data_IF_264635857511
#
_entry.id   IF_264635857511
#
_cell.length_a   1.000
_cell.length_b   1.000
_cell.length_c   1.000
_cell.angle_alpha   90.00
_cell.angle_beta   90.00
_cell.angle_gamma   90.00
#
_symmetry.space_group_name_H-M   'P 1'
#
loop_
_entity.id
_entity.type
_entity.pdbx_description
1 polymer ?
#
# COMPACT_ATOMS: atom_id res chain seq x y z
N UNK A 1 15.22 -33.90 9.20
CA UNK A 1 14.07 -34.46 9.18
C UNK A 1 13.22 -34.15 8.21
N UNK A 2 12.58 -34.87 7.65
CA UNK A 2 11.71 -35.07 6.62
C UNK A 2 10.36 -34.47 7.53
N UNK A 3 9.35 -33.88 7.46
CA UNK A 3 8.10 -33.03 7.72
C UNK A 3 7.08 -33.73 7.45
N UNK A 4 5.84 -34.20 7.65
CA UNK A 4 4.68 -34.28 6.58
C UNK A 4 3.55 -33.30 6.25
N UNK A 5 3.57 -32.77 4.95
CA UNK A 5 2.99 -31.77 4.80
C UNK A 5 1.31 -31.75 4.92
N UNK A 6 0.96 -33.01 4.95
CA UNK A 6 -0.42 -33.34 4.86
C UNK A 6 -0.48 -32.91 6.44
N UNK A 7 0.15 -34.07 7.85
CA UNK A 7 0.28 -33.50 9.22
C UNK A 7 0.32 -32.03 9.16
N UNK A 8 0.49 -31.23 8.41
CA UNK A 8 0.84 -29.67 8.72
C UNK A 8 0.28 -29.03 8.11
N UNK A 9 -0.71 -29.38 6.84
CA UNK A 9 -1.95 -29.33 6.56
C UNK A 9 -2.84 -29.40 7.65
N UNK A 10 -3.32 -30.63 7.99
CA UNK A 10 -4.22 -30.51 8.75
C UNK A 10 -4.35 -30.10 10.42
N UNK A 11 -3.07 -29.33 10.97
CA UNK A 11 -3.08 -28.72 12.01
C UNK A 11 -3.24 -27.20 11.39
N UNK A 12 -3.16 -26.58 10.41
CA UNK A 12 -3.70 -25.27 10.34
C UNK A 12 -5.08 -25.60 9.83
N UNK A 13 -5.87 -26.39 9.42
CA UNK A 13 -7.03 -26.96 9.18
C UNK A 13 -7.88 -26.63 10.60
N UNK A 14 -7.24 -27.43 11.53
CA UNK A 14 -7.70 -27.78 12.79
C UNK A 14 -7.75 -26.58 13.54
N UNK A 15 -6.88 -25.66 13.26
CA UNK A 15 -6.69 -24.13 14.00
C UNK A 15 -7.25 -22.67 13.21
N UNK A 16 -8.50 -23.29 11.90
CA UNK A 16 -9.36 -22.47 11.21
C UNK A 16 -7.98 -21.75 10.33
N UNK A 17 -7.44 -22.27 9.92
CA UNK A 17 -6.69 -21.88 8.44
C UNK A 17 -6.71 -22.81 7.33
N UNK A 18 -7.67 -22.63 6.38
CA UNK A 18 -7.98 -23.61 5.21
C UNK A 18 -7.30 -23.00 3.94
N UNK A 19 -6.53 -23.71 3.68
CA UNK A 19 -5.74 -23.49 2.03
C UNK A 19 -5.98 -23.96 1.10
N UNK A 20 -6.43 -22.73 0.29
CA UNK A 20 -7.57 -23.18 -1.29
C UNK A 20 -5.63 -23.77 -2.25
N UNK A 21 -6.29 -24.85 -3.01
CA UNK A 21 -5.32 -25.40 -3.65
C UNK A 21 -4.32 -24.76 -4.36
N UNK A 22 -4.73 -23.53 -5.19
CA UNK A 22 -3.69 -22.51 -5.63
C UNK A 22 -2.48 -21.91 -4.48
N UNK A 23 -3.00 -22.47 -3.47
CA UNK A 23 -2.00 -21.96 -1.99
C UNK A 23 -1.05 -23.12 -1.67
N UNK A 24 -1.36 -24.58 -1.90
CA UNK A 24 -0.61 -25.60 -2.23
C UNK A 24 0.51 -25.47 -2.53
N UNK A 25 1.42 -24.70 -2.46
CA UNK A 25 2.58 -24.57 -3.19
C UNK A 25 3.56 -25.31 -2.35
N UNK A 26 3.87 -25.78 -0.97
CA UNK A 26 5.11 -26.26 -0.33
C UNK A 26 4.53 -28.09 -0.79
N UNK A 27 6.35 -28.36 -1.61
CA UNK A 27 6.21 -29.73 -1.71
C UNK A 27 7.01 -30.59 -1.08
N UNK A 28 8.00 -30.26 -0.34
CA UNK A 28 9.03 -30.93 0.44
C UNK A 28 9.28 -29.75 2.03
N UNK A 29 9.47 -30.34 3.42
CA UNK A 29 10.14 -29.58 4.51
C UNK A 29 10.71 -30.23 4.86
N UNK A 30 12.36 -30.17 5.22
CA UNK A 30 13.00 -30.50 6.16
C UNK A 30 13.58 -30.02 7.18
N UNK A 31 13.23 -30.53 8.52
CA UNK A 31 13.75 -29.84 9.68
C UNK A 31 15.15 -30.22 10.12
N UNK A 32 15.89 -29.80 10.80
CA UNK A 32 17.37 -29.57 11.21
C UNK A 32 16.74 -30.28 13.15
N UNK A 33 17.43 -31.89 13.20
CA UNK A 33 16.82 -32.55 14.51
C UNK A 33 17.99 -32.39 15.93
N UNK A 34 19.02 -31.19 15.40
CA UNK A 34 20.00 -30.64 16.38
C UNK A 34 19.23 -29.73 17.24
N UNK A 35 18.05 -28.86 17.33
CA UNK A 35 17.62 -28.01 17.97
C UNK A 35 17.54 -28.78 19.08
N UNK A 36 18.02 -28.82 20.40
CA UNK A 36 18.08 -29.35 21.56
C UNK A 36 16.68 -28.42 22.18
N UNK A 37 17.07 -27.47 21.82
CA UNK A 37 16.16 -26.69 22.67
C UNK A 37 15.25 -25.38 21.49
N UNK A 38 13.41 -25.76 22.59
CA UNK A 38 12.79 -25.32 21.76
C UNK A 38 12.57 -23.75 21.44
N UNK A 39 13.65 -23.63 21.81
CA UNK A 39 14.31 -21.88 21.51
C UNK A 39 14.30 -21.39 19.62
N UNK A 40 15.30 -22.30 19.74
CA UNK A 40 15.64 -22.03 18.34
C UNK A 40 15.81 -23.27 17.29
N UNK A 41 15.41 -23.35 16.01
CA UNK A 41 15.53 -23.66 14.71
C UNK A 41 15.61 -23.36 13.26
N UNK A 42 15.97 -24.57 12.74
CA UNK A 42 15.90 -24.03 10.92
C UNK A 42 15.58 -25.49 10.20
N UNK A 43 14.70 -24.56 8.91
CA UNK A 43 14.13 -25.52 8.10
C UNK A 43 14.69 -25.43 6.78
N UNK A 44 14.13 -26.12 6.19
CA UNK A 44 14.46 -26.02 4.34
C UNK A 44 13.29 -26.28 3.77
N UNK A 45 12.23 -26.12 2.55
CA UNK A 45 11.73 -26.00 2.09
C UNK A 45 11.84 -26.61 0.62
N UNK A 46 10.93 -26.99 -0.01
CA UNK A 46 10.96 -27.05 -1.84
C UNK A 46 9.36 -26.25 -1.68
N UNK A 47 9.50 -24.82 -2.22
CA UNK A 47 7.94 -24.75 -2.84
C UNK A 47 7.90 -24.47 -3.92
N UNK A 48 6.83 -25.03 -4.93
CA UNK A 48 6.45 -24.71 -6.14
C UNK A 48 5.47 -23.95 -6.38
N UNK A 49 4.83 -23.12 -7.48
CA UNK A 49 4.07 -22.44 -7.64
C UNK A 49 2.85 -23.50 -8.44
N UNK A 50 1.71 -23.50 -7.97
CA UNK A 50 0.73 -24.39 -8.52
C UNK A 50 0.19 -23.86 -9.66
N UNK A 51 -0.18 -24.96 -10.91
CA UNK A 51 -0.50 -24.13 -12.20
C UNK A 51 -1.92 -23.31 -11.92
N UNK A 52 -2.28 -23.81 -11.24
CA UNK A 52 -3.75 -23.02 -10.76
C UNK A 52 -3.38 -21.55 -10.39
N UNK A 53 -2.17 -21.13 -9.92
CA UNK A 53 -1.75 -19.74 -9.12
C UNK A 53 -1.45 -19.09 -9.94
N UNK A 54 -0.63 -19.63 -11.61
CA UNK A 54 -0.33 -18.80 -12.78
C UNK A 54 -1.60 -18.33 -13.45
N UNK A 55 -1.71 -16.74 -13.21
CA UNK A 55 -2.35 -15.63 -14.07
C UNK A 55 -1.67 -14.96 -15.19
N UNK A 56 -2.59 -15.15 -16.31
CA UNK A 56 -1.92 -14.26 -17.59
C UNK A 56 -1.99 -12.98 -17.13
N UNK A 57 -0.13 -12.34 -17.63
CA UNK A 57 0.18 -11.37 -17.28
C UNK A 57 0.53 -10.99 -15.63
N UNK A 58 0.53 -12.18 -15.16
CA UNK A 58 1.54 -12.10 -13.45
C UNK A 58 2.77 -11.94 -14.16
N UNK A 59 3.11 -10.53 -13.49
CA UNK A 59 4.90 -9.86 -13.51
C UNK A 59 5.37 -9.91 -11.83
N UNK A 60 5.39 -10.82 -11.28
CA UNK A 60 5.97 -10.55 -10.08
C UNK A 60 7.38 -10.82 -9.87
N UNK A 61 7.96 -10.54 -9.42
CA UNK A 61 9.62 -10.56 -8.71
C UNK A 61 9.37 -11.94 -7.97
N UNK A 62 8.89 -11.89 -7.24
CA UNK A 62 8.09 -13.17 -5.98
C UNK A 62 6.85 -13.45 -5.77
N UNK A 63 6.38 -14.44 -6.67
CA UNK A 63 5.03 -14.74 -6.40
C UNK A 63 4.35 -14.68 -5.15
N UNK A 64 3.39 -13.75 -5.00
CA UNK A 64 2.67 -14.09 -3.35
C UNK A 64 2.37 -15.50 -3.12
N UNK A 65 1.81 -16.37 -3.91
CA UNK A 65 1.97 -17.63 -2.98
C UNK A 65 2.86 -18.02 -2.52
N UNK A 66 4.42 -18.03 -3.42
CA UNK A 66 5.82 -18.41 -3.00
C UNK A 66 5.95 -17.74 -1.60
N UNK A 67 5.77 -16.66 -1.53
CA UNK A 67 6.04 -15.81 -0.41
C UNK A 67 5.00 -16.38 0.78
N UNK A 68 4.10 -16.37 1.00
CA UNK A 68 3.11 -17.15 2.03
C UNK A 68 3.25 -18.02 2.23
N UNK A 69 3.89 -18.99 1.54
CA UNK A 69 4.36 -20.67 1.46
C UNK A 69 5.40 -20.61 2.16
N UNK A 70 6.22 -19.61 2.00
CA UNK A 70 7.35 -19.59 3.02
C UNK A 70 7.34 -19.21 4.60
N UNK A 71 6.54 -18.15 4.43
CA UNK A 71 6.20 -17.91 6.00
C UNK A 71 5.59 -18.97 6.94
N UNK A 72 5.15 -19.57 6.13
CA UNK A 72 4.18 -21.28 6.71
C UNK A 72 5.30 -22.04 7.19
N UNK A 73 6.58 -22.29 6.88
CA UNK A 73 7.47 -22.96 6.97
C UNK A 73 8.22 -22.73 8.04
N UNK A 74 7.93 -21.50 9.00
CA UNK A 74 8.23 -21.00 10.41
C UNK A 74 7.03 -22.03 11.57
N UNK A 75 6.49 -22.42 11.13
CA UNK A 75 5.64 -23.27 11.86
C UNK A 75 5.57 -24.64 11.71
N UNK A 76 6.45 -25.00 11.18
CA UNK A 76 7.39 -26.82 10.82
C UNK A 76 8.76 -26.60 11.61
N UNK A 77 8.99 -25.60 11.96
CA UNK A 77 10.37 -26.09 12.65
C UNK A 77 9.61 -25.58 14.19
N UNK A 78 8.45 -25.36 15.06
CA UNK A 78 8.22 -25.43 16.03
C UNK A 78 7.68 -26.41 16.43
N UNK A 79 7.37 -27.77 17.03
CA UNK A 79 6.30 -28.82 16.94
C UNK A 79 5.66 -27.70 18.35
N UNK A 80 4.22 -27.38 17.82
CA UNK A 80 3.55 -26.65 18.77
C UNK A 80 2.22 -27.58 19.20
N UNK A 81 2.68 -28.48 20.26
CA UNK A 81 1.56 -28.51 20.69
C UNK A 81 0.31 -28.22 21.13
N UNK A 82 0.61 -26.66 21.37
CA UNK A 82 -0.97 -26.47 21.50
C UNK A 82 -1.88 -25.73 20.82
N UNK A 83 -2.84 -26.52 20.58
CA UNK A 83 -4.29 -26.27 19.94
C UNK A 83 -5.13 -25.54 20.10
N UNK A 84 -4.65 -24.23 20.89
CA UNK A 84 -5.72 -23.58 21.33
C UNK A 84 -5.09 -21.63 20.37
N UNK A 85 -3.52 -21.89 20.32
CA UNK A 85 -2.72 -20.54 19.47
C UNK A 85 -2.48 -21.10 17.91
N UNK A 86 -2.52 -20.53 17.08
CA UNK A 86 -1.84 -19.97 15.96
C UNK A 86 -1.16 -18.89 16.19
N UNK A 87 0.23 -19.12 15.25
CA UNK A 87 1.08 -17.89 15.10
C UNK A 87 0.88 -17.63 13.62
N UNK A 88 0.39 -16.12 13.45
CA UNK A 88 0.21 -14.98 12.38
C UNK A 88 1.33 -13.97 12.10
N UNK A 89 1.85 -14.23 10.92
CA UNK A 89 2.48 -12.83 10.28
C UNK A 89 2.34 -11.60 10.97
N UNK A 90 2.78 -10.88 11.56
CA UNK A 90 2.49 -9.31 12.23
C UNK A 90 3.33 -7.89 11.66
N UNK A 91 4.21 -8.55 11.26
CA UNK A 91 5.60 -7.42 10.96
C UNK A 91 6.56 -7.79 10.42
N UNK A 92 7.14 -7.13 9.11
CA UNK A 92 8.52 -7.48 8.81
C UNK A 92 9.22 -6.10 9.08
N UNK A 93 10.35 -6.16 9.37
CA UNK A 93 10.97 -5.41 9.36
C UNK A 93 12.55 -5.24 8.07
N UNK A 94 12.37 -5.95 7.38
CA UNK A 94 13.28 -6.06 6.19
C UNK A 94 12.82 -7.09 5.17
N UNK A 95 13.20 -6.34 3.91
CA UNK A 95 12.76 -7.07 2.68
C UNK A 95 13.54 -7.18 1.51
N UNK A 96 14.04 -7.54 1.01
CA UNK A 96 14.96 -7.60 -0.27
C UNK A 96 14.50 -8.84 -1.18
N UNK A 97 14.43 -8.16 -2.35
CA UNK A 97 14.43 -9.09 -4.17
C UNK A 97 14.50 -8.89 -4.96
N UNK A 98 16.43 -8.96 -4.74
CA UNK A 98 16.94 -9.33 -6.04
C UNK A 98 17.04 -9.29 -7.67
N UNK A 99 16.79 -10.89 -7.50
CA UNK A 99 16.36 -10.98 -8.73
C UNK A 99 14.69 -11.50 -8.96
N UNK A 100 14.41 -11.98 -10.16
CA UNK A 100 13.16 -12.48 -10.45
C UNK A 100 13.10 -13.80 -10.05
N UNK A 101 12.25 -14.56 -8.62
CA UNK A 101 12.23 -16.09 -8.54
C UNK A 101 11.20 -16.49 -10.16
N UNK A 102 12.05 -18.37 -10.27
CA UNK A 102 11.04 -18.94 -10.91
C UNK A 102 10.32 -19.49 -9.92
N UNK A 103 9.21 -20.48 -10.96
CA UNK A 103 8.06 -21.27 -10.39
C UNK A 103 8.60 -21.86 -9.21
N UNK A 104 9.94 -22.36 -8.95
CA UNK A 104 10.23 -23.26 -8.43
C UNK A 104 11.60 -22.94 -7.00
N UNK A 105 11.27 -22.83 -5.90
CA UNK A 105 12.10 -21.83 -4.92
C UNK A 105 12.73 -23.06 -3.87
N UNK A 106 13.73 -22.57 -3.57
CA UNK A 106 14.12 -23.09 -2.17
C UNK A 106 14.05 -22.31 -0.89
N UNK A 107 13.49 -22.59 0.32
CA UNK A 107 13.44 -21.98 1.12
C UNK A 107 14.33 -22.05 2.31
N UNK A 108 15.09 -21.36 2.87
CA UNK A 108 15.90 -21.67 4.42
C UNK A 108 15.19 -20.88 5.26
N UNK A 109 14.63 -21.17 6.43
CA UNK A 109 14.03 -20.91 7.37
C UNK A 109 15.06 -20.96 8.77
N UNK A 110 15.23 -19.51 9.24
CA UNK A 110 15.62 -19.95 10.65
C UNK A 110 14.69 -19.00 11.31
N UNK A 111 14.40 -19.61 12.67
CA UNK A 111 13.00 -19.22 13.67
C UNK A 111 14.02 -19.41 14.97
N UNK A 112 13.32 -18.52 15.90
CA UNK A 112 13.55 -17.96 17.02
C UNK A 112 11.88 -17.77 18.44
N UNK A 113 12.23 -18.80 19.21
CA UNK A 113 10.98 -18.17 19.85
C UNK A 113 11.41 -16.80 20.92
N UNK A 114 10.44 -16.14 20.87
CA UNK A 114 10.88 -14.65 22.21
C UNK A 114 9.40 -14.25 22.45
N UNK A 115 9.53 -14.83 23.77
CA UNK A 115 8.05 -15.10 24.40
C UNK A 115 6.64 -15.25 23.84
N UNK A 116 6.12 -14.85 24.14
CA UNK A 116 4.56 -15.35 22.90
C UNK A 116 4.83 -15.07 21.39
N UNK A 117 5.98 -14.23 21.05
CA UNK A 117 6.46 -14.02 19.55
C UNK A 117 7.12 -15.23 18.42
N UNK A 118 7.03 -15.02 17.66
CA UNK A 118 8.58 -15.90 16.83
C UNK A 118 9.20 -14.79 15.54
N UNK A 119 10.18 -15.07 15.81
CA UNK A 119 10.94 -14.09 14.99
C UNK A 119 11.64 -14.64 13.94
N UNK A 120 11.38 -14.74 12.52
CA UNK A 120 12.01 -15.69 11.79
C UNK A 120 12.56 -14.98 10.02
N UNK A 121 13.60 -15.39 10.11
CA UNK A 121 14.72 -14.61 9.22
C UNK A 121 14.21 -16.19 7.69
N UNK A 122 14.25 -15.56 6.43
CA UNK A 122 14.26 -16.85 5.40
C UNK A 122 14.92 -15.71 4.59
N UNK A 123 16.16 -16.99 3.69
CA UNK A 123 16.31 -16.81 2.54
C UNK A 123 16.22 -17.80 1.51
N UNK A 124 15.50 -16.77 0.16
CA UNK A 124 14.74 -17.71 -0.50
C UNK A 124 15.97 -17.82 -1.98
N UNK A 125 15.97 -19.01 -2.29
CA UNK A 125 17.06 -19.31 -3.34
C UNK A 125 16.11 -20.09 -4.55
N UNK A 126 16.47 -19.66 -6.22
CA UNK A 126 16.22 -20.30 -7.04
C UNK A 126 16.83 -21.69 -7.19
N UNK A 127 16.12 -22.68 -8.44
CA UNK A 127 16.75 -23.90 -8.30
C UNK A 127 18.16 -24.39 -8.41
N UNK A 128 18.93 -23.33 -8.97
CA UNK A 128 20.42 -23.47 -8.59
C UNK A 128 21.23 -22.75 -7.40
N UNK A 129 20.77 -23.23 -6.81
CA UNK A 129 21.20 -21.93 -5.17
C UNK A 129 21.38 -20.80 -5.34
N UNK A 130 20.89 -19.94 -6.29
CA UNK A 130 21.21 -18.06 -5.91
C UNK A 130 20.27 -17.62 -5.62
N UNK A 131 20.60 -16.80 -4.62
CA UNK A 131 19.41 -15.74 -3.87
C UNK A 131 18.82 -15.07 -4.72
N UNK A 132 17.30 -15.34 -4.46
CA UNK A 132 16.72 -14.44 -5.36
C UNK A 132 16.26 -13.19 -4.32
N UNK A 133 15.34 -13.61 -2.87
CA UNK A 133 15.31 -12.45 -2.14
C UNK A 133 15.28 -13.13 -0.42
N UNK A 134 15.20 -12.32 0.43
CA UNK A 134 15.48 -12.10 1.87
C UNK A 134 14.12 -11.45 2.74
N UNK A 135 13.85 -12.18 3.39
CA UNK A 135 13.14 -11.97 4.66
C UNK A 135 13.57 -11.44 5.88
N UNK A 136 14.04 -10.47 6.47
CA UNK A 136 14.30 -10.38 7.73
C UNK A 136 13.33 -10.00 9.10
N UNK A 137 13.52 -10.81 10.38
CA UNK A 137 12.75 -10.20 11.37
C UNK A 137 11.40 -10.57 11.04
N UNK A 138 10.95 -11.60 10.21
CA UNK A 138 9.42 -11.80 10.14
C UNK A 138 9.02 -12.00 11.36
N UNK A 139 8.03 -11.36 12.30
CA UNK A 139 7.80 -11.69 13.29
C UNK A 139 6.26 -11.95 13.69
N UNK A 140 5.80 -13.34 13.90
CA UNK A 140 4.88 -14.42 13.74
C UNK A 140 4.52 -13.91 15.46
N UNK A 141 3.05 -13.46 15.61
CA UNK A 141 2.65 -13.27 16.48
C UNK A 141 1.47 -14.41 17.08
N UNK A 142 1.37 -14.93 18.48
CA UNK A 142 0.24 -16.01 18.66
C UNK A 142 -0.78 -15.14 18.61
N UNK A 143 -2.02 -15.76 18.33
CA UNK A 143 -3.47 -15.35 18.56
C UNK A 143 -4.03 -16.81 18.71
N UNK A 144 -5.06 -16.96 19.56
CA UNK A 144 -6.08 -17.36 20.30
C UNK A 144 -6.75 -17.87 19.17
N UNK A 145 -7.00 -19.18 19.09
CA UNK A 145 -7.51 -19.67 17.63
C UNK A 145 -9.11 -19.14 17.83
N UNK A 146 -9.75 -19.28 18.70
CA UNK A 146 -11.24 -18.60 19.51
C UNK A 146 -11.54 -17.55 18.63
N UNK A 147 -10.27 -16.62 19.16
CA UNK A 147 -10.82 -15.15 18.47
C UNK A 147 -10.57 -15.43 16.96
N UNK A 148 -9.39 -16.12 16.41
CA UNK A 148 -9.39 -16.18 14.89
C UNK A 148 -11.03 -16.73 14.40
N UNK A 149 -11.37 -17.59 14.84
CA UNK A 149 -12.78 -18.44 13.87
C UNK A 149 -13.83 -17.27 14.42
N UNK A 150 -14.09 -16.83 15.68
CA UNK A 150 -15.05 -16.03 15.95
C UNK A 150 -14.72 -14.31 14.66
N UNK A 151 -13.19 -13.59 14.50
CA UNK A 151 -13.19 -12.89 13.40
C UNK A 151 -13.63 -13.30 11.99
N UNK A 152 -13.30 -14.65 11.67
CA UNK A 152 -14.16 -15.00 10.64
C UNK A 152 -15.35 -15.17 10.27
N UNK A 153 -16.22 -15.75 11.50
CA UNK A 153 -16.90 -16.35 11.56
C UNK A 153 -18.50 -14.85 11.33
N UNK A 154 -17.61 -13.95 11.27
CA UNK A 154 -18.37 -12.78 11.31
C UNK A 154 -18.73 -12.73 9.63
N UNK A 155 -20.31 -12.77 9.21
CA UNK A 155 -20.28 -12.48 7.87
C UNK A 155 -19.51 -11.49 7.32
N UNK A 156 -18.53 -11.81 6.15
CA UNK A 156 -17.71 -10.73 5.52
C UNK A 156 -19.15 -10.28 4.59
N UNK A 157 -19.55 -9.40 4.82
CA UNK A 157 -20.56 -8.30 3.91
C UNK A 157 -19.03 -7.62 3.25
N UNK A 158 -18.86 -8.14 1.82
CA UNK A 158 -17.82 -7.18 1.18
C UNK A 158 -18.13 -6.02 1.07
N UNK A 159 -19.79 -5.93 0.74
CA UNK A 159 -20.78 -5.10 0.46
C UNK A 159 -20.64 -3.88 1.61
N UNK A 160 -20.43 -4.47 3.10
CA UNK A 160 -20.09 -3.39 4.33
C UNK A 160 -18.95 -2.83 4.33
N UNK A 161 -17.70 -3.44 4.31
CA UNK A 161 -16.20 -3.00 4.32
C UNK A 161 -16.06 -2.41 2.89
N UNK A 162 -16.43 -2.65 1.94
CA UNK A 162 -16.47 -1.73 0.54
C UNK A 162 -17.00 -0.24 0.39
N UNK A 163 -18.27 -0.71 1.21
CA UNK A 163 -18.78 0.82 1.36
C UNK A 163 -18.09 2.14 2.50
N UNK A 164 -17.51 1.30 3.33
CA UNK A 164 -16.99 2.09 4.50
C UNK A 164 -15.57 2.49 3.61
N UNK A 165 -15.21 2.11 2.79
CA UNK A 165 -13.46 2.49 2.00
C UNK A 165 -13.84 3.01 0.99
N UNK A 166 -14.94 2.76 0.05
CA UNK A 166 -15.05 3.22 -1.05
C UNK A 166 -15.90 4.44 -1.01
N UNK A 167 -15.55 5.60 -1.21
CA UNK A 167 -15.73 7.42 -1.71
C UNK A 167 -15.97 7.52 -2.99
N UNK A 168 -17.08 7.58 -2.96
CA UNK A 168 -17.25 8.30 -4.44
C UNK A 168 -17.62 9.83 -4.01
N UNK A 169 -16.94 11.02 -5.12
CA UNK A 169 -17.58 12.40 -5.24
C UNK A 169 -18.92 12.56 -5.61
N UNK A 170 -19.73 12.87 -4.90
CA UNK A 170 -21.14 13.36 -4.89
C UNK A 170 -21.25 14.84 -5.63
N UNK A 171 -21.74 15.45 -6.51
CA UNK A 171 -22.22 17.06 -6.44
C UNK A 171 -23.39 16.80 -5.68
N UNK A 172 -23.79 17.96 -4.81
CA UNK A 172 -24.49 18.32 -4.07
C UNK A 172 -25.02 19.53 -4.47
N UNK A 173 -25.80 19.89 -4.88
CA UNK A 173 -26.36 21.01 -5.86
C UNK A 173 -26.77 22.29 -4.88
N UNK A 174 -26.12 23.56 -4.20
CA UNK A 174 -26.22 24.36 -3.28
C UNK A 174 -27.31 25.87 -3.22
N UNK A 175 -27.82 26.52 -3.02
CA UNK A 175 -27.80 27.39 -3.48
C UNK A 175 -27.30 28.45 -2.96
N UNK A 176 -26.77 29.31 -4.28
CA UNK A 176 -26.11 30.43 -3.67
C UNK A 176 -26.69 31.53 -2.82
N UNK A 177 -25.48 31.96 -1.41
CA UNK A 177 -26.32 32.66 -0.90
C UNK A 177 -26.71 33.77 -1.35
N UNK A 178 -28.00 34.27 -1.16
CA UNK A 178 -28.54 35.15 -1.43
C UNK A 178 -27.47 36.52 -0.62
N UNK A 179 -27.18 37.38 -1.44
CA UNK A 179 -26.35 38.77 -1.23
C UNK A 179 -24.68 38.67 -0.81
N UNK A 180 -24.17 38.58 -2.28
CA UNK A 180 -22.95 38.93 -1.88
C UNK A 180 -22.32 40.24 -1.18
N UNK A 181 -22.74 40.32 0.40
CA UNK A 181 -22.38 41.48 1.14
C UNK A 181 -20.87 41.84 0.89
N UNK A 182 -20.50 42.62 0.43
CA UNK A 182 -18.93 42.92 0.85
C UNK A 182 -18.18 41.72 0.08
N UNK A 183 -17.62 41.70 -1.05
CA UNK A 183 -16.87 41.03 -1.88
C UNK A 183 -15.75 42.13 -1.50
N UNK A 184 -14.70 41.84 -0.10
CA UNK A 184 -13.46 42.32 -0.45
C UNK A 184 -12.63 42.42 -1.82
N UNK A 185 -12.17 43.26 -1.37
CA UNK A 185 -11.39 43.34 -2.86
C UNK A 185 -9.86 42.95 -2.27
N UNK A 186 -9.46 41.87 -3.51
CA UNK A 186 -7.90 41.25 -3.52
C UNK A 186 -7.34 41.32 -4.54
N UNK A 187 -6.23 40.34 -4.34
CA UNK A 187 -5.11 40.28 -5.05
C UNK A 187 -5.21 38.80 -5.37
N UNK A 188 -5.14 38.24 -6.43
CA UNK A 188 -5.10 36.85 -7.22
C UNK A 188 -4.48 36.45 -8.11
N UNK A 189 -4.01 34.91 -8.16
CA UNK A 189 -2.93 34.58 -8.95
C UNK A 189 -3.70 33.70 -10.00
N UNK A 190 -3.82 33.70 -10.90
CA UNK A 190 -5.03 33.16 -11.97
C UNK A 190 -4.03 32.55 -12.90
N UNK A 191 -4.95 31.22 -12.72
CA UNK A 191 -4.29 29.64 -13.56
C UNK A 191 -4.65 29.81 -14.69
N UNK A 192 -4.83 30.02 -16.18
CA UNK A 192 -5.88 29.82 -16.79
C UNK A 192 -6.38 28.72 -17.30
N UNK A 193 -7.41 28.22 -18.01
CA UNK A 193 -7.63 27.02 -19.09
C UNK A 193 -7.02 27.49 -20.35
N UNK A 194 -7.23 26.40 -21.14
CA UNK A 194 -7.01 26.70 -23.06
C UNK A 194 -8.16 27.00 -23.73
N UNK A 195 -9.47 26.10 -22.38
CA UNK A 195 -10.88 26.15 -23.52
C UNK A 195 -11.35 27.13 -23.40
N UNK A 196 -10.62 28.73 -23.02
CA UNK A 196 -11.84 29.92 -22.82
C UNK A 196 -12.48 29.60 -21.83
N UNK A 197 -12.76 29.60 -20.53
CA UNK A 197 -13.54 29.47 -19.51
C UNK A 197 -13.28 30.74 -18.50
N UNK A 198 -11.59 30.53 -18.58
CA UNK A 198 -11.07 31.66 -17.95
C UNK A 198 -11.17 32.90 -18.43
N UNK A 199 -11.54 33.33 -20.20
CA UNK A 199 -11.64 34.80 -19.97
C UNK A 199 -13.00 34.96 -19.87
N UNK A 200 -14.06 34.02 -19.66
CA UNK A 200 -15.22 35.07 -19.05
C UNK A 200 -15.07 35.28 -17.20
N UNK A 201 -14.33 34.41 -16.55
CA UNK A 201 -13.99 34.41 -15.32
C UNK A 201 -13.18 36.03 -14.71
N UNK A 202 -12.10 35.84 -15.78
CA UNK A 202 -11.04 36.95 -15.51
C UNK A 202 -11.73 38.47 -15.99
N UNK A 203 -12.88 38.39 -16.94
CA UNK A 203 -12.93 39.70 -17.02
C UNK A 203 -14.36 39.88 -15.87
N UNK A 204 -15.04 39.16 -15.25
CA UNK A 204 -15.57 39.27 -14.07
C UNK A 204 -15.25 39.59 -13.14
N UNK A 205 -13.90 39.38 -13.13
CA UNK A 205 -13.01 39.20 -11.93
C UNK A 205 -12.54 40.76 -11.61
N UNK A 206 -12.24 41.35 -13.10
CA UNK A 206 -11.20 42.78 -13.21
C UNK A 206 -13.19 43.85 -12.90
N UNK A 207 -14.00 43.39 -13.71
CA UNK A 207 -15.30 43.86 -13.47
C UNK A 207 -15.62 44.19 -12.03
N UNK A 208 -15.39 43.03 -11.08
CA UNK A 208 -15.72 43.28 -9.82
C UNK A 208 -14.35 44.05 -9.03
N UNK A 209 -13.73 44.94 -10.19
CA UNK A 209 -12.60 45.63 -9.22
C UNK A 209 -11.06 44.81 -8.63
N UNK A 210 -11.45 42.94 -8.55
CA UNK A 210 -10.23 42.25 -8.29
C UNK A 210 -8.92 42.32 -9.30
N UNK A 211 -7.76 42.66 -8.27
CA UNK A 211 -6.40 42.71 -8.95
C UNK A 211 -6.07 40.78 -9.50
N UNK A 212 -5.79 40.95 -10.91
CA UNK A 212 -5.26 39.25 -10.99
C UNK A 212 -4.34 39.37 -11.87
N UNK A 213 -3.34 38.09 -11.29
CA UNK A 213 -2.17 38.15 -12.19
C UNK A 213 -2.48 36.84 -12.42
N UNK A 214 -1.96 37.05 -13.85
CA UNK A 214 -2.26 35.93 -14.82
C UNK A 214 -0.81 34.96 -15.05
N UNK A 215 -0.79 33.68 -14.80
CA UNK A 215 0.39 32.66 -14.88
C UNK A 215 -0.18 31.70 -16.22
N UNK A 216 0.51 31.67 -17.08
CA UNK A 216 -0.26 30.93 -18.21
C UNK A 216 0.16 29.41 -18.06
N UNK A 217 1.69 29.55 -17.65
CA UNK A 217 3.01 28.11 -17.06
C UNK A 217 3.68 28.19 -15.84
N UNK A 218 3.95 26.91 -15.78
CA UNK A 218 3.86 26.74 -14.26
C UNK A 218 5.08 26.83 -13.76
N UNK A 219 5.95 27.42 -14.56
CA UNK A 219 7.07 28.35 -14.50
C UNK A 219 7.16 29.64 -13.91
N UNK A 220 6.30 30.17 -14.43
CA UNK A 220 5.62 31.68 -14.31
C UNK A 220 4.53 31.67 -12.72
N UNK A 221 3.94 30.74 -12.60
CA UNK A 221 3.23 30.71 -11.68
C UNK A 221 4.26 30.70 -10.62
N UNK A 222 5.51 29.46 -10.41
CA UNK A 222 6.38 29.59 -9.49
C UNK A 222 7.47 30.53 -9.00
N UNK A 223 7.70 31.59 -10.43
CA UNK A 223 8.30 32.68 -10.09
C UNK A 223 7.44 33.55 -9.42
N UNK A 224 6.32 33.84 -9.55
CA UNK A 224 5.29 34.58 -9.00
C UNK A 224 5.09 34.52 -7.66
N UNK A 225 5.18 33.17 -7.18
CA UNK A 225 4.62 33.00 -5.68
C UNK A 225 6.04 33.08 -5.12
N UNK A 226 7.24 33.09 -5.65
CA UNK A 226 8.77 33.38 -4.90
C UNK A 226 8.72 34.54 -4.54
N UNK A 227 7.79 35.56 -5.43
CA UNK A 227 8.17 36.92 -5.44
C UNK A 227 7.95 37.60 -4.35
N UNK A 228 7.71 38.73 -4.07
CA UNK A 228 7.33 39.78 -2.41
C UNK A 228 5.97 40.19 -3.20
N UNK A 229 5.21 39.92 -4.38
CA UNK A 229 4.12 40.09 -4.37
C UNK A 229 3.42 38.73 -3.84
N UNK A 230 3.62 38.06 -3.62
CA UNK A 230 3.01 36.45 -3.01
C UNK A 230 2.47 37.01 -1.63
N UNK A 231 3.06 37.70 -1.22
CA UNK A 231 2.63 37.68 0.09
C UNK A 231 1.02 39.02 0.18
N UNK A 232 0.63 39.37 -0.84
CA UNK A 232 -0.70 40.23 -0.42
C UNK A 232 -1.43 39.48 -1.30
N UNK A 233 -1.45 38.10 -2.21
CA UNK A 233 -2.20 37.48 -2.68
C UNK A 233 -3.20 37.41 -1.59
N UNK A 234 -4.75 37.09 -2.02
CA UNK A 234 -5.80 36.69 -1.25
C UNK A 234 -5.93 35.03 -1.74
N UNK A 235 -5.73 34.38 -2.79
CA UNK A 235 -5.82 33.50 -3.34
C UNK A 235 -5.58 33.02 -4.37
N UNK A 236 -5.69 31.40 -4.63
CA UNK A 236 -5.57 30.98 -6.31
C UNK A 236 -6.24 30.09 -6.93
N UNK A 237 -6.78 30.55 -8.04
CA UNK A 237 -7.55 30.32 -8.99
C UNK A 237 -6.70 29.24 -10.07
N UNK A 238 -7.18 28.23 -9.69
CA UNK A 238 -6.57 27.07 -11.01
C UNK A 238 -7.30 26.10 -11.62
N UNK A 239 -7.25 26.87 -13.24
CA UNK A 239 -8.17 25.86 -14.04
C UNK A 239 -7.30 24.85 -15.25
N UNK A 240 -6.18 24.49 -15.12
CA UNK A 240 -5.50 23.99 -16.03
C UNK A 240 -6.11 22.57 -15.79
N UNK A 241 -7.00 22.23 -14.68
CA UNK A 241 -7.30 20.46 -14.26
C UNK A 241 -8.41 20.99 -15.84
N UNK A 242 -9.20 21.75 -15.92
CA UNK A 242 -10.12 22.02 -17.14
C UNK A 242 -9.43 21.40 -18.55
N UNK A 243 -8.33 21.52 -19.23
CA UNK A 243 -7.86 21.35 -19.69
C UNK A 243 -7.30 19.77 -19.74
N UNK A 244 -7.58 19.28 -19.11
CA UNK A 244 -7.19 17.45 -18.64
C UNK A 244 -7.79 16.71 -20.03
N UNK A 245 -7.07 15.65 -20.13
CA UNK A 245 -8.09 14.55 -20.94
C UNK A 245 -7.61 13.68 -20.18
N UNK A 246 -8.54 12.22 -20.77
CA UNK A 246 -8.32 10.86 -20.00
C UNK A 246 -7.19 10.65 -20.37
N UNK A 247 -6.40 10.67 -21.64
CA UNK A 247 -5.10 10.47 -22.03
C UNK A 247 -3.79 10.79 -21.10
N UNK A 248 -4.11 12.23 -20.66
CA UNK A 248 -3.02 13.17 -19.69
C UNK A 248 -3.77 13.82 -18.24
N UNK A 249 -3.99 12.76 -16.98
CA UNK A 249 -4.95 13.12 -16.06
C UNK A 249 -3.41 13.61 -15.19
N UNK A 250 -2.34 13.03 -15.38
CA UNK A 250 -1.29 13.47 -14.30
C UNK A 250 -0.23 14.70 -14.38
N UNK A 251 -0.66 15.68 -15.33
CA UNK A 251 -0.39 17.07 -15.62
C UNK A 251 -0.51 17.47 -14.83
N UNK A 252 -2.08 17.81 -14.50
CA UNK A 252 -3.13 19.04 -13.72
C UNK A 252 -2.14 18.71 -12.45
N UNK A 253 -2.75 17.14 -11.63
CA UNK A 253 -2.66 17.08 -10.36
C UNK A 253 -0.94 17.45 -9.79
N UNK A 254 0.16 16.78 -10.63
CA UNK A 254 1.48 17.07 -10.59
C UNK A 254 1.93 18.34 -9.97
N UNK A 255 1.10 19.51 -11.26
CA UNK A 255 1.39 21.03 -11.12
C UNK A 255 0.44 21.58 -10.11
N UNK A 256 -0.45 21.20 -9.40
CA UNK A 256 -0.98 21.62 -8.57
C UNK A 256 -0.43 21.17 -6.89
N UNK A 257 0.39 20.01 -6.86
CA UNK A 257 0.99 19.51 -6.09
C UNK A 257 2.27 20.53 -6.07
N UNK A 258 3.45 20.79 -6.96
CA UNK A 258 4.06 21.64 -7.30
C UNK A 258 3.98 23.12 -6.61
N UNK A 259 2.80 23.15 -7.19
CA UNK A 259 2.11 24.79 -6.30
C UNK A 259 1.93 24.98 -5.23
N UNK A 260 1.54 23.92 -4.67
CA UNK A 260 1.12 23.69 -3.00
C UNK A 260 2.96 23.48 -2.27
N UNK A 261 3.40 22.76 -3.11
CA UNK A 261 4.66 22.70 -2.16
C UNK A 261 5.33 24.00 -2.26
N UNK A 262 5.54 25.01 -3.14
CA UNK A 262 6.01 26.14 -3.26
C UNK A 262 5.41 27.17 -2.28
N UNK A 263 4.17 26.89 -1.86
CA UNK A 263 3.26 27.84 -0.76
C UNK A 263 3.76 27.08 0.53
N UNK A 264 3.97 26.62 0.86
CA UNK A 264 4.26 25.48 1.65
C UNK A 264 6.01 25.94 2.29
N UNK A 265 6.76 25.85 1.14
CA UNK A 265 8.37 26.51 1.60
C UNK A 265 8.35 27.73 2.10
N UNK A 266 6.87 28.63 1.29
CA UNK A 266 7.08 30.35 1.59
C UNK A 266 6.95 30.52 2.92
N UNK A 267 6.18 29.76 3.73
CA UNK A 267 5.91 30.22 5.14
C UNK A 267 3.79 30.46 5.06
N UNK A 268 3.96 29.94 4.53
CA UNK A 268 2.33 30.04 4.01
C UNK A 268 0.83 29.33 4.85
N UNK A 269 1.64 29.02 5.79
CA UNK A 269 0.99 28.61 7.26
C UNK A 269 -0.54 29.68 7.43
N UNK A 270 -1.06 29.91 7.45
CA UNK A 270 -2.20 30.51 8.04
C UNK A 270 -3.49 31.26 7.23
N UNK A 271 -3.00 31.40 5.43
CA UNK A 271 -4.26 31.71 4.73
C UNK A 271 -5.04 30.79 4.00
N UNK A 272 -6.40 30.93 4.08
CA UNK A 272 -7.62 29.82 3.83
C UNK A 272 -7.18 29.99 2.04
N UNK A 273 -7.07 28.53 1.62
CA UNK A 273 -7.26 28.36 -0.06
C UNK A 273 -8.54 27.82 0.02
#
# INVERSE_FOLDING_TARGET
QPIDIDELSSRFEARGLEYFPRFKAIEAIYKNSDSLNHEFGTAFARIKLPDEAELPGDSYRLHPVITDASFRIAEAIFQDEDADHIHLPFSISGFSCDHAASSTVWVKATARQQAETRVVNLEIFDEYGKRVATVEQLTLRSVPVFSLKRAMAKPFKTSDILNDWLYHLVWEETLLPKGLADVKLGSWLFLPDQNGISNKLLHLMQVAGQKVHVAKTKEAAKAFLKSENAESITGILHLWSMDSTEEKPSTSLTASLEIVQVLAKAGGTGKHW
#
